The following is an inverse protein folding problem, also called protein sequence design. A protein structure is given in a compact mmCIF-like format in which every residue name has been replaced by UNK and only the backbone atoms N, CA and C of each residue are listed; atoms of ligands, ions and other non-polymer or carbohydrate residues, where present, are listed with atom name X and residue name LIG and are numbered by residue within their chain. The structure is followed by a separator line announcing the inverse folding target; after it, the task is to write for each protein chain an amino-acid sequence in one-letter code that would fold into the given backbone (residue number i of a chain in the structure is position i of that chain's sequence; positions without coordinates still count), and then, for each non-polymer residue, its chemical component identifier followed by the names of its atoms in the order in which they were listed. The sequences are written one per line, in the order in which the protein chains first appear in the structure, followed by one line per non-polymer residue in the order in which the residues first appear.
data_IF_669879461599
#
_entry.id   IF_669879461599
#
_cell.length_a   1.000
_cell.length_b   1.000
_cell.length_c   1.000
_cell.angle_alpha   90.00
_cell.angle_beta   90.00
_cell.angle_gamma   90.00
#
_symmetry.space_group_name_H-M   'P 1'
#
loop_
_entity.id
_entity.type
_entity.pdbx_description
1 polymer ?
#
# COMPACT_ATOMS: atom_id res chain seq x y z
N UNK A 1 2.50 17.16 -10.35
CA UNK A 1 3.87 16.55 -11.04
C UNK A 1 3.72 15.16 -11.86
N UNK A 2 2.91 14.22 -12.06
CA UNK A 2 2.51 12.46 -12.67
C UNK A 2 1.85 13.79 -13.86
N UNK A 3 0.89 14.55 -14.02
CA UNK A 3 0.36 15.15 -14.82
C UNK A 3 1.35 16.00 -15.96
N UNK A 4 2.28 16.44 -15.39
CA UNK A 4 3.16 17.29 -16.32
C UNK A 4 4.24 16.07 -17.09
N UNK A 5 4.71 15.38 -16.02
CA UNK A 5 5.58 14.02 -16.26
C UNK A 5 4.94 13.45 -17.86
N UNK A 6 3.75 13.21 -17.79
CA UNK A 6 2.87 12.64 -18.87
C UNK A 6 2.71 13.37 -20.19
N UNK A 7 2.85 14.92 -19.56
CA UNK A 7 2.30 15.75 -20.85
C UNK A 7 3.89 15.76 -21.43
N UNK A 8 5.02 15.93 -20.86
CA UNK A 8 6.33 15.69 -21.29
C UNK A 8 6.70 14.59 -22.36
N UNK A 9 5.82 13.52 -22.44
CA UNK A 9 5.96 12.32 -22.69
C UNK A 9 6.84 11.28 -22.03
N UNK A 10 7.48 11.15 -21.02
CA UNK A 10 8.00 10.06 -20.07
C UNK A 10 6.86 9.31 -19.00
N UNK A 11 7.25 7.87 -19.11
CA UNK A 11 6.58 6.89 -18.03
C UNK A 11 6.41 7.26 -16.63
N UNK A 12 5.47 6.29 -16.01
CA UNK A 12 5.57 6.99 -14.55
C UNK A 12 4.98 6.21 -14.16
N UNK A 13 5.38 5.75 -12.94
CA UNK A 13 5.41 4.98 -11.79
C UNK A 13 4.75 6.13 -10.48
N UNK A 14 3.38 5.79 -9.88
CA UNK A 14 2.83 6.48 -8.90
C UNK A 14 2.88 5.43 -8.07
N UNK A 15 2.90 5.92 -6.34
CA UNK A 15 2.76 5.09 -5.43
C UNK A 15 0.97 5.61 -4.67
N UNK A 16 0.57 4.24 -3.98
CA UNK A 16 -1.07 4.36 -3.35
C UNK A 16 -0.78 5.23 -2.32
N UNK A 17 -1.53 6.01 -2.40
CA UNK A 17 -3.20 6.16 -3.10
C UNK A 17 -2.74 7.56 -4.22
N UNK A 18 -2.78 6.98 -5.68
CA UNK A 18 -3.00 7.60 -6.93
C UNK A 18 -2.85 9.15 -6.78
N UNK A 19 -3.87 9.57 -6.30
CA UNK A 19 -4.53 10.81 -6.14
C UNK A 19 -5.45 10.72 -4.56
N UNK A 20 -5.90 12.07 -4.09
CA UNK A 20 -6.71 12.26 -3.05
C UNK A 20 -8.25 12.40 -3.26
N UNK A 21 -8.35 12.91 -4.80
CA UNK A 21 -10.47 12.21 -5.04
C UNK A 21 -9.90 11.91 -6.61
N UNK A 22 -11.20 11.37 -6.83
CA UNK A 22 -11.52 10.18 -7.98
C UNK A 22 -11.10 11.54 -9.29
N UNK A 23 -12.08 13.08 -8.72
CA UNK A 23 -11.64 13.60 -9.54
C UNK A 23 -9.97 13.69 -10.61
N UNK A 24 -9.66 14.22 -9.37
CA UNK A 24 -7.93 14.21 -9.89
C UNK A 24 -7.42 13.15 -10.60
N UNK A 25 -8.05 11.83 -10.21
CA UNK A 25 -7.68 10.33 -10.44
C UNK A 25 -7.78 10.36 -12.35
N UNK A 26 -9.07 10.50 -12.63
CA UNK A 26 -9.45 10.89 -13.82
C UNK A 26 -9.01 11.89 -14.68
N UNK A 27 -8.85 13.00 -14.49
CA UNK A 27 -7.61 14.11 -15.09
C UNK A 27 -5.81 13.34 -15.40
N UNK A 28 -5.63 12.31 -14.45
CA UNK A 28 -4.26 11.64 -15.17
C UNK A 28 -4.49 10.60 -15.79
N UNK A 29 -5.74 9.60 -16.00
CA UNK A 29 -5.62 9.07 -16.74
C UNK A 29 -6.20 8.94 -17.97
N UNK A 30 -6.59 10.23 -18.58
CA UNK A 30 -6.86 10.89 -19.81
C UNK A 30 -5.51 10.98 -20.87
N UNK A 31 -5.01 11.55 -20.19
CA UNK A 31 -3.34 12.26 -20.71
C UNK A 31 -2.06 10.88 -20.63
N UNK A 32 -2.43 9.59 -19.99
CA UNK A 32 -1.55 8.30 -20.01
C UNK A 32 -2.20 7.58 -21.31
N UNK A 33 -3.67 7.62 -21.42
CA UNK A 33 -4.10 6.82 -22.15
C UNK A 33 -4.25 7.24 -23.46
N UNK A 34 -4.09 8.17 -24.11
CA UNK A 34 -3.94 8.82 -24.87
C UNK A 34 -2.30 9.36 -25.79
N UNK A 35 -1.36 9.24 -24.84
CA UNK A 35 -0.50 9.12 -25.45
C UNK A 35 0.55 7.38 -25.65
N UNK A 36 0.03 6.57 -25.14
CA UNK A 36 0.25 5.43 -24.92
C UNK A 36 1.33 4.83 -24.82
N UNK A 37 1.28 5.98 -23.25
CA UNK A 37 2.37 5.20 -22.52
C UNK A 37 2.42 4.73 -20.79
N UNK A 38 3.78 3.68 -21.05
CA UNK A 38 3.59 3.11 -19.71
C UNK A 38 3.43 4.29 -17.84
N UNK A 39 2.09 3.70 -17.89
CA UNK A 39 1.85 4.55 -16.93
C UNK A 39 0.83 3.30 -15.38
N UNK A 40 1.94 3.63 -14.17
CA UNK A 40 1.70 2.51 -12.97
C UNK A 40 2.04 2.84 -12.08
N UNK A 41 0.74 2.16 -11.00
CA UNK A 41 0.51 2.49 -9.56
C UNK A 41 1.17 1.22 -9.14
N UNK A 42 1.85 1.47 -8.09
CA UNK A 42 2.23 0.07 -7.06
C UNK A 42 1.17 -0.58 -5.77
N UNK A 43 0.24 -1.09 -6.43
CA UNK A 43 -0.53 -2.30 -5.66
C UNK A 43 0.09 -3.35 -6.07
N UNK A 44 1.35 -3.05 -5.07
CA UNK A 44 2.36 -4.39 -5.36
C UNK A 44 1.68 -6.06 -4.56
N UNK A 45 0.68 -5.92 -3.98
CA UNK A 45 0.40 -7.05 -3.59
C UNK A 45 -0.34 -7.82 -4.67
N UNK A 46 -0.25 -7.09 -5.56
CA UNK A 46 -1.38 -7.98 -7.33
C UNK A 46 -0.43 -9.17 -7.55
N UNK A 47 1.25 -8.53 -7.09
CA UNK A 47 1.91 -9.44 -7.79
C UNK A 47 2.65 -10.76 -6.94
N UNK A 48 1.84 -10.75 -6.07
CA UNK A 48 1.70 -12.08 -5.28
C UNK A 48 1.28 -13.72 -6.10
N UNK A 49 2.26 -14.60 -5.75
CA UNK A 49 1.57 -15.86 -6.42
C UNK A 49 0.10 -16.11 -6.47
N UNK A 50 -0.40 -16.21 -4.96
CA UNK A 50 -1.59 -16.46 -5.01
C UNK A 50 -2.66 -15.59 -5.41
N UNK A 51 -2.14 -14.58 -5.48
CA UNK A 51 -3.11 -13.75 -5.97
C UNK A 51 -3.19 -13.63 -8.05
N UNK A 52 -2.17 -14.25 -8.59
CA UNK A 52 -2.12 -14.83 -9.86
C UNK A 52 -2.78 -16.21 -10.06
N UNK A 53 -2.86 -16.74 -8.84
CA UNK A 53 -3.42 -17.92 -9.13
C UNK A 53 -4.72 -18.17 -8.94
N UNK A 54 -4.88 -17.62 -7.98
CA UNK A 54 -7.02 -17.23 -8.00
C UNK A 54 -7.15 -16.78 -8.94
N UNK A 55 -6.33 -15.78 -9.48
CA UNK A 55 -7.19 -14.77 -10.83
C UNK A 55 -7.29 -15.98 -12.10
N UNK A 56 -6.35 -17.04 -12.31
CA UNK A 56 -5.95 -17.95 -13.25
C UNK A 56 -6.84 -18.66 -13.02
N UNK A 57 -7.46 -19.41 -12.18
CA UNK A 57 -8.67 -20.81 -11.19
C UNK A 57 -9.81 -19.73 -11.91
N UNK A 58 -10.30 -19.02 -10.92
CA UNK A 58 -11.44 -17.74 -11.63
C UNK A 58 -11.56 -18.03 -13.16
N UNK A 59 -10.39 -17.67 -14.21
CA UNK A 59 -10.90 -17.34 -15.19
C UNK A 59 -11.20 -19.04 -16.30
N UNK A 60 -10.36 -20.04 -15.59
CA UNK A 60 -10.49 -21.04 -16.22
C UNK A 60 -11.80 -21.75 -15.22
N UNK A 61 -12.61 -21.00 -14.17
CA UNK A 61 -13.53 -21.86 -13.90
C UNK A 61 -13.96 -22.80 -12.78
N UNK A 62 -13.21 -22.47 -12.04
CA UNK A 62 -12.85 -23.45 -11.37
C UNK A 62 -14.16 -23.55 -10.20
N UNK A 63 -14.23 -22.38 -9.56
CA UNK A 63 -15.49 -21.69 -8.52
C UNK A 63 -17.04 -21.52 -9.70
N UNK A 64 -16.84 -21.68 -10.80
CA UNK A 64 -18.36 -21.53 -11.23
C UNK A 64 -18.43 -20.38 -11.13
N UNK A 65 -20.12 -19.92 -10.99
CA UNK A 65 -20.70 -18.35 -10.71
C UNK A 65 -20.22 -17.86 -9.19
N UNK A 66 -19.27 -16.82 -9.31
CA UNK A 66 -19.09 -16.31 -7.88
C UNK A 66 -20.19 -15.62 -7.42
N UNK A 67 -20.35 -15.48 -6.30
CA UNK A 67 -21.81 -15.38 -5.17
C UNK A 67 -21.58 -14.33 -4.46
N UNK A 68 -20.18 -14.40 -4.21
CA UNK A 68 -19.53 -13.35 -3.05
C UNK A 68 -17.89 -13.38 -2.71
N UNK A 69 -17.51 -12.22 -2.67
CA UNK A 69 -16.16 -11.87 -2.50
C UNK A 69 -15.70 -11.26 -0.69
N UNK A 70 -14.70 -11.55 -0.05
CA UNK A 70 -14.87 -10.87 1.37
C UNK A 70 -13.27 -10.58 1.30
N UNK A 71 -12.79 -9.44 1.47
CA UNK A 71 -11.61 -8.98 1.67
C UNK A 71 -11.67 -8.36 3.18
N UNK A 72 -10.06 -8.36 3.49
CA UNK A 72 -9.66 -7.77 4.91
C UNK A 72 -8.03 -7.21 4.91
N UNK A 73 -8.40 -6.07 4.84
CA UNK A 73 -6.79 -5.35 5.31
C UNK A 73 -6.85 -5.10 6.59
N UNK A 74 -6.19 -5.79 7.45
CA UNK A 74 -5.86 -5.93 8.94
C UNK A 74 -4.93 -4.92 9.21
N UNK A 75 -4.77 -3.72 10.06
CA UNK A 75 -4.00 -3.21 10.20
C UNK A 75 -3.90 -3.11 11.53
N UNK A 76 -2.41 -3.24 12.16
CA UNK A 76 -2.16 -2.70 13.61
C UNK A 76 -1.77 -1.77 13.55
N UNK A 77 -2.13 -1.19 15.20
CA UNK A 77 -1.91 0.10 15.31
C UNK A 77 -0.32 0.06 15.74
N UNK A 78 0.39 0.92 15.05
CA UNK A 78 2.10 1.17 15.56
C UNK A 78 2.24 1.99 16.69
N UNK A 79 1.28 2.90 17.14
CA UNK A 79 1.40 3.55 18.28
C UNK A 79 1.27 2.47 19.71
N UNK A 80 0.87 1.38 19.76
CA UNK A 80 0.84 0.20 20.53
C UNK A 80 2.47 0.31 20.86
N UNK A 81 3.11 -0.11 19.80
CA UNK A 81 4.77 -0.56 19.96
C UNK A 81 5.07 0.82 20.36
N UNK A 82 5.16 1.85 20.24
CA UNK A 82 5.99 3.33 20.75
C UNK A 82 5.47 2.99 22.14
N UNK A 83 4.51 2.85 22.38
CA UNK A 83 4.16 2.48 23.92
C UNK A 83 5.25 2.24 24.54
N UNK A 84 5.09 0.65 24.48
CA UNK A 84 5.78 -0.39 24.63
C UNK A 84 7.75 -0.32 25.21
N UNK A 85 7.38 0.34 23.83
CA UNK A 85 9.46 1.07 24.02
C UNK A 85 9.63 1.61 25.20
N UNK A 86 8.81 3.38 24.67
CA UNK A 86 8.78 4.38 26.22
C UNK A 86 8.75 3.30 27.85
N UNK A 87 7.95 2.12 28.29
CA UNK A 87 7.96 1.67 29.12
C UNK A 87 9.04 0.61 29.49
N UNK A 88 9.46 0.49 28.50
CA UNK A 88 11.12 -0.33 28.73
C UNK A 88 11.98 0.65 28.75
N UNK A 89 12.21 1.96 28.09
CA UNK A 89 13.13 2.52 28.46
C UNK A 89 13.41 3.01 29.86
N UNK A 90 12.01 3.77 30.28
CA UNK A 90 11.88 4.22 31.56
C UNK A 90 12.20 2.54 32.65
N UNK A 91 11.85 2.08 32.48
CA UNK A 91 12.18 0.97 33.40
C UNK A 91 13.90 0.26 33.73
N UNK A 92 14.43 0.71 32.22
CA UNK A 92 15.96 0.28 31.90
C UNK A 92 16.62 1.83 33.09
N UNK A 93 15.83 3.07 32.94
CA UNK A 93 16.40 4.18 33.48
C UNK A 93 16.92 4.10 35.23
N UNK A 94 15.01 3.79 35.25
CA UNK A 94 14.90 3.61 37.08
C UNK A 94 15.92 2.85 37.31
N UNK A 95 16.11 1.53 37.00
CA UNK A 95 16.71 0.34 37.42
C UNK A 95 18.68 1.07 37.52
N UNK A 96 18.81 2.39 36.94
CA UNK A 96 20.37 2.74 37.08
C UNK A 96 20.09 3.45 38.06
N UNK A 97 19.46 4.84 37.63
CA UNK A 97 19.52 5.13 39.14
C UNK A 97 19.41 4.86 40.82
N UNK A 98 18.81 3.69 41.21
CA UNK A 98 18.62 2.99 42.03
C UNK A 98 20.17 2.32 42.79
N UNK A 99 21.00 1.64 41.49
CA UNK A 99 22.38 1.38 41.87
C UNK A 99 23.64 2.59 42.02
N UNK A 100 23.26 3.33 41.63
CA UNK A 100 24.54 4.81 41.89
C UNK A 100 24.01 5.60 43.17
N UNK A 101 22.78 5.08 43.84
CA UNK A 101 23.11 5.72 45.17
C UNK A 101 22.93 4.93 46.00
N UNK A 102 23.64 3.67 46.42
CA UNK A 102 24.25 2.72 47.32
C UNK A 102 25.31 2.91 46.89
#
# INVERSE_FOLDING_TARGET
MAKYTLEKSFPVICNKPLTINVEETRELTLPAESKSLPFAITYVYSGYPMDKEARARILWGDFGKIRKIKATYTRVDLSIFREAEKQKASLETGTREKWESR
#
